data_IF_688690754204
#
_entry.id   IF_688690754204
#
_cell.length_a   1.000
_cell.length_b   1.000
_cell.length_c   1.000
_cell.angle_alpha   90.00
_cell.angle_beta   90.00
_cell.angle_gamma   90.00
#
_symmetry.space_group_name_H-M   'P 1'
#
loop_
_entity.id
_entity.type
_entity.pdbx_description
1 polymer ?
#
# COMPACT_ATOMS: atom_id res chain seq x y z
N UNK A 1 46.10 32.78 -27.03
CA UNK A 1 44.77 32.69 -27.40
C UNK A 1 44.46 31.67 -26.00
N UNK A 2 43.77 31.73 -25.10
CA UNK A 2 42.92 31.65 -23.92
C UNK A 2 41.56 30.68 -24.33
N UNK A 3 41.60 29.32 -24.58
CA UNK A 3 40.58 28.67 -25.07
C UNK A 3 39.50 28.60 -24.13
N UNK A 4 38.18 28.84 -24.92
CA UNK A 4 36.92 29.18 -24.42
C UNK A 4 36.10 28.22 -23.55
N UNK A 5 37.15 27.86 -22.57
CA UNK A 5 36.75 26.95 -21.26
C UNK A 5 34.97 26.86 -20.73
N UNK A 6 34.40 28.32 -20.74
CA UNK A 6 32.99 28.16 -20.93
C UNK A 6 32.26 26.97 -22.11
N UNK A 7 32.62 27.50 -22.63
CA UNK A 7 31.73 26.02 -24.04
C UNK A 7 32.06 24.45 -23.89
N UNK A 8 33.07 24.12 -23.35
CA UNK A 8 33.08 22.75 -22.92
C UNK A 8 32.44 22.28 -21.95
N UNK A 9 32.39 23.19 -20.63
CA UNK A 9 31.74 22.84 -19.83
C UNK A 9 30.36 22.99 -19.87
N UNK A 10 29.59 23.74 -21.08
CA UNK A 10 28.36 24.03 -21.21
C UNK A 10 28.03 22.97 -21.80
N UNK A 11 28.98 21.87 -22.74
CA UNK A 11 28.54 21.00 -23.24
C UNK A 11 28.33 19.56 -22.33
N UNK A 12 29.48 19.79 -21.84
CA UNK A 12 29.01 18.38 -20.94
C UNK A 12 27.97 18.68 -19.30
N UNK A 13 27.10 19.80 -19.28
CA UNK A 13 26.36 19.48 -18.45
C UNK A 13 25.22 19.34 -19.46
N UNK A 14 25.03 20.05 -20.67
CA UNK A 14 23.93 19.57 -21.74
C UNK A 14 23.57 17.93 -21.85
N UNK A 15 25.05 17.38 -22.05
CA UNK A 15 25.00 16.04 -22.34
C UNK A 15 25.00 14.93 -20.71
N UNK A 16 25.20 15.64 -19.86
CA UNK A 16 24.94 14.83 -18.39
C UNK A 16 23.20 14.69 -18.40
N UNK A 17 23.04 16.18 -18.80
CA UNK A 17 21.23 16.22 -18.67
C UNK A 17 20.43 15.25 -19.89
N UNK A 18 21.41 15.37 -21.05
CA UNK A 18 20.44 14.10 -22.15
C UNK A 18 20.59 12.64 -21.56
N UNK A 19 21.65 12.12 -21.26
CA UNK A 19 21.50 10.89 -20.60
C UNK A 19 20.59 10.61 -19.55
N UNK A 20 20.77 11.71 -18.39
CA UNK A 20 19.72 11.23 -16.78
C UNK A 20 18.30 11.32 -17.74
N UNK A 21 18.00 12.34 -18.79
CA UNK A 21 16.79 12.46 -19.22
C UNK A 21 16.34 10.62 -20.01
N UNK A 22 17.46 9.97 -20.99
CA UNK A 22 17.57 8.67 -21.68
C UNK A 22 17.63 7.83 -21.03
N UNK A 23 17.48 7.94 -19.60
CA UNK A 23 17.88 7.48 -18.55
C UNK A 23 16.84 6.85 -17.93
N UNK A 24 16.06 8.13 -17.41
CA UNK A 24 14.58 8.00 -17.03
C UNK A 24 13.40 7.53 -17.94
N UNK A 25 13.89 7.86 -18.96
CA UNK A 25 12.89 7.19 -19.65
C UNK A 25 12.92 5.94 -20.10
N UNK A 26 13.76 5.81 -20.56
CA UNK A 26 14.17 3.50 -20.80
C UNK A 26 13.66 2.99 -19.17
N UNK A 27 13.95 3.92 -18.10
CA UNK A 27 13.39 3.25 -16.84
C UNK A 27 11.77 3.08 -16.99
N UNK A 28 11.65 4.18 -17.57
CA UNK A 28 9.92 4.33 -17.71
C UNK A 28 9.39 3.20 -18.49
N UNK A 29 9.97 3.32 -19.68
CA UNK A 29 9.49 1.87 -20.71
C UNK A 29 9.83 0.78 -20.34
N UNK A 30 10.83 0.67 -19.07
CA UNK A 30 11.02 -0.88 -18.48
C UNK A 30 9.75 -1.23 -17.57
N UNK A 31 9.71 -0.13 -16.87
CA UNK A 31 8.27 -0.46 -16.12
C UNK A 31 6.52 -0.25 -16.96
N UNK A 32 6.91 0.14 -18.00
CA UNK A 32 5.78 0.27 -19.14
C UNK A 32 5.39 -1.47 -19.18
N UNK A 33 6.28 -1.57 -19.91
CA UNK A 33 6.42 -3.14 -20.79
C UNK A 33 6.91 -4.19 -20.34
N UNK A 34 6.54 -4.66 -17.90
CA UNK A 34 7.07 -5.19 -17.71
C UNK A 34 5.35 -5.13 -17.24
N UNK A 35 4.61 -6.68 -17.59
CA UNK A 35 3.63 -6.52 -17.59
C UNK A 35 3.06 -6.17 -16.17
N UNK A 36 1.77 -5.54 -15.62
CA UNK A 36 1.31 -5.23 -14.28
C UNK A 36 0.07 -6.41 -14.46
N UNK A 37 0.54 -7.61 -13.49
CA UNK A 37 -0.34 -8.39 -13.26
C UNK A 37 -0.90 -7.35 -12.03
N UNK A 38 -2.70 -7.73 -11.94
CA UNK A 38 -3.37 -6.92 -11.15
C UNK A 38 -3.70 -8.09 -10.02
N UNK A 39 -3.10 -9.28 -10.07
CA UNK A 39 -3.65 -10.64 -9.20
C UNK A 39 -3.09 -10.11 -7.85
N UNK A 40 -3.73 -10.76 -6.69
CA UNK A 40 -3.16 -10.39 -5.51
C UNK A 40 -2.16 -10.63 -5.12
N UNK A 41 -1.61 -12.13 -5.73
CA UNK A 41 -0.21 -12.76 -5.79
C UNK A 41 0.71 -12.01 -5.86
N UNK A 42 0.77 -10.81 -6.91
CA UNK A 42 1.97 -9.95 -7.32
C UNK A 42 2.03 -8.84 -6.54
N UNK A 43 0.90 -8.71 -5.40
CA UNK A 43 0.86 -7.58 -4.88
C UNK A 43 1.08 -7.88 -2.91
N UNK A 44 1.67 -9.40 -2.76
CA UNK A 44 1.42 -9.75 -1.37
C UNK A 44 3.36 -9.96 -1.79
N UNK A 45 4.24 -9.02 -0.82
CA UNK A 45 5.67 -8.99 -0.60
C UNK A 45 6.12 -9.87 0.80
N UNK A 46 6.60 -11.09 0.58
CA UNK A 46 7.21 -11.39 1.93
C UNK A 46 8.52 -10.70 2.07
N UNK A 47 8.76 -10.93 3.54
CA UNK A 47 9.47 -10.22 3.89
C UNK A 47 10.21 -11.03 4.98
N UNK A 48 11.73 -10.82 5.15
CA UNK A 48 12.35 -11.66 5.45
C UNK A 48 13.00 -10.76 7.02
N UNK A 49 13.57 -11.67 7.66
CA UNK A 49 13.95 -11.39 9.77
C UNK A 49 14.60 -9.90 9.71
N UNK A 50 15.02 -9.59 8.39
CA UNK A 50 15.96 -8.38 8.21
C UNK A 50 15.04 -7.07 7.67
N UNK A 51 13.85 -7.76 7.50
CA UNK A 51 13.03 -6.46 7.06
C UNK A 51 13.13 -6.42 5.23
N UNK A 52 13.57 -7.14 4.64
CA UNK A 52 13.81 -6.89 3.21
C UNK A 52 12.92 -7.53 2.29
N UNK A 53 11.95 -7.09 1.41
CA UNK A 53 11.44 -8.31 0.72
C UNK A 53 11.88 -9.42 0.04
N UNK A 54 11.61 -9.99 0.37
CA UNK A 54 11.92 -11.47 -0.42
C UNK A 54 11.20 -12.40 -1.77
N UNK A 55 11.28 -12.28 -2.76
CA UNK A 55 10.42 -13.58 -3.35
C UNK A 55 10.33 -14.86 -3.07
N UNK A 56 10.96 -15.83 -2.00
CA UNK A 56 10.79 -16.56 -1.45
C UNK A 56 9.45 -16.68 -0.52
N UNK A 57 8.81 -17.75 -0.64
CA UNK A 57 7.35 -17.41 0.84
C UNK A 57 7.97 -18.09 1.64
N UNK A 58 7.87 -17.28 3.01
CA UNK A 58 8.49 -18.15 4.33
C UNK A 58 7.99 -19.60 4.64
N UNK A 59 9.07 -20.31 5.11
CA UNK A 59 8.71 -21.84 5.51
C UNK A 59 7.81 -21.99 6.00
N UNK A 60 6.50 -23.01 5.90
CA UNK A 60 5.85 -22.71 6.64
C UNK A 60 5.50 -23.77 8.29
N UNK A 61 5.67 -22.76 8.85
CA UNK A 61 5.58 -22.76 10.87
C UNK A 61 4.86 -24.27 10.70
N UNK A 62 5.66 -25.13 11.60
CA UNK A 62 5.46 -26.30 12.38
C UNK A 62 4.21 -26.04 12.83
N UNK A 63 3.34 -26.81 13.55
CA UNK A 63 2.00 -26.58 13.76
C UNK A 63 2.42 -26.22 15.55
N UNK A 64 1.37 -25.06 15.74
CA UNK A 64 1.25 -24.77 17.18
C UNK A 64 0.51 -25.69 17.81
N UNK A 65 1.31 -26.05 18.83
CA UNK A 65 0.67 -26.84 19.50
C UNK A 65 -0.25 -26.23 20.51
N UNK A 66 -1.91 -26.38 19.70
CA UNK A 66 -3.15 -25.65 20.54
C UNK A 66 -3.34 -26.26 21.89
N UNK A 67 -3.19 -25.49 23.06
CA UNK A 67 -3.82 -26.04 24.03
C UNK A 67 -4.91 -25.76 24.64
N UNK A 68 -6.29 -27.18 24.48
CA UNK A 68 -7.30 -27.07 23.88
C UNK A 68 -8.21 -26.48 25.38
N UNK A 69 -7.48 -25.36 26.04
CA UNK A 69 -7.83 -24.91 27.64
C UNK A 69 -8.68 -23.78 26.96
N UNK A 70 -8.91 -23.00 25.76
CA UNK A 70 -9.83 -21.60 26.08
C UNK A 70 -10.80 -21.66 24.68
N UNK A 71 -11.85 -22.31 24.54
CA UNK A 71 -12.73 -22.34 24.22
C UNK A 71 -14.13 -21.06 24.76
N UNK A 72 -13.55 -19.59 24.50
CA UNK A 72 -14.46 -18.88 24.92
C UNK A 72 -15.44 -19.03 24.15
N UNK A 73 -16.70 -18.70 24.91
CA UNK A 73 -17.93 -18.65 24.29
C UNK A 73 -18.42 -17.14 23.67
N UNK A 74 -19.17 -16.84 22.26
CA UNK A 74 -19.16 -15.47 22.40
C UNK A 74 -19.13 -14.44 23.01
N UNK A 75 -18.73 -13.14 22.79
CA UNK A 75 -19.32 -12.27 23.46
C UNK A 75 -20.90 -12.05 24.05
N UNK A 76 -21.34 -11.09 24.98
CA UNK A 76 -22.55 -11.25 24.82
C UNK A 76 -23.01 -10.71 23.82
N UNK A 77 -24.06 -10.26 23.04
CA UNK A 77 -24.49 -9.30 21.97
C UNK A 77 -24.59 -7.96 23.02
N UNK A 78 -24.20 -7.00 22.42
CA UNK A 78 -24.54 -5.77 23.35
C UNK A 78 -25.79 -5.03 22.82
N UNK A 79 -26.77 -5.34 23.86
CA UNK A 79 -27.81 -4.87 23.35
C UNK A 79 -28.16 -3.03 23.12
N UNK A 80 -28.33 -2.85 22.23
CA UNK A 80 -28.56 -0.99 21.66
C UNK A 80 -30.41 -1.03 21.91
N UNK A 81 -30.52 -0.13 23.33
CA UNK A 81 -32.35 0.47 23.65
C UNK A 81 -32.54 0.49 21.96
N UNK A 82 -33.59 0.30 21.81
CA UNK A 82 -34.28 0.57 20.68
C UNK A 82 -35.57 2.05 20.78
N UNK A 83 -34.79 2.72 19.93
CA UNK A 83 -35.56 4.70 20.46
C UNK A 83 -36.61 4.65 19.59
N UNK A 84 -37.03 3.35 19.22
CA UNK A 84 -38.57 3.70 18.04
C UNK A 84 -39.51 4.47 18.70
N UNK A 85 -39.80 4.72 20.35
CA UNK A 85 -40.92 5.49 21.31
C UNK A 85 -41.08 6.56 20.95
N UNK A 86 -39.62 7.07 20.92
CA UNK A 86 -39.72 8.73 20.93
C UNK A 86 -39.90 9.69 19.57
N UNK A 87 -40.69 9.29 18.48
CA UNK A 87 -40.60 9.61 17.40
C UNK A 87 -41.77 9.94 17.37
N UNK A 88 -42.64 9.15 17.91
CA UNK A 88 -43.96 9.29 17.99
C UNK A 88 -44.91 10.58 18.62
N UNK A 89 -44.03 11.17 19.72
CA UNK A 89 -44.67 11.69 20.82
C UNK A 89 -44.53 13.47 20.41
N UNK A 90 -44.10 13.77 18.96
CA UNK A 90 -43.83 15.21 18.41
C UNK A 90 -44.96 15.37 18.21
N UNK A 91 -46.11 15.34 17.73
CA UNK A 91 -46.87 15.04 16.39
C UNK A 91 -48.52 15.37 17.04
N UNK A 92 -48.58 15.38 18.60
CA UNK A 92 -49.69 15.39 19.07
C UNK A 92 -50.45 17.03 19.65
N UNK A 93 -49.27 17.81 19.68
CA UNK A 93 -49.66 19.37 20.17
C UNK A 93 -49.91 20.48 19.48
N UNK A 94 -49.97 20.32 17.83
CA UNK A 94 -50.48 21.06 17.13
C UNK A 94 -52.07 21.70 16.65
N UNK A 95 -52.54 20.25 17.76
CA UNK A 95 -54.15 21.00 17.05
C UNK A 95 -54.72 21.28 18.66
N UNK A 96 -54.97 22.46 18.69
CA UNK A 96 -55.54 23.10 19.57
C UNK A 96 -55.60 24.21 19.63
#
# INVERSE_FOLDING_TARGET
MSKNQNTFIKKQKAELKKRKKRDKQEKMAARKDQPKSGDLDDMIAYVDEFGNISDTPPEPEPPKKENPQRKEGPPPRREYPNNAQQQNNRNTNLKS
#
